data_IF_386615813444
#
_entry.id   IF_386615813444
#
_cell.length_a   1.000
_cell.length_b   1.000
_cell.length_c   1.000
_cell.angle_alpha   90.00
_cell.angle_beta   90.00
_cell.angle_gamma   90.00
#
_symmetry.space_group_name_H-M   'P 1'
#
loop_
_entity.id
_entity.type
_entity.pdbx_description
1 polymer ?
#
# COMPACT_ATOMS: atom_id res chain seq x y z
N UNK A 1 42.11 -3.59 2.27
CA UNK A 1 41.36 -3.53 1.51
C UNK A 1 40.02 -4.44 1.73
N UNK A 2 39.77 -4.81 2.90
CA UNK A 2 38.36 -5.58 3.03
C UNK A 2 37.20 -5.23 3.80
N UNK A 3 37.61 -4.07 4.87
CA UNK A 3 36.24 -3.88 5.62
C UNK A 3 35.47 -2.77 5.67
N UNK A 4 35.73 -2.41 4.22
CA UNK A 4 34.70 -1.38 3.54
C UNK A 4 33.35 -1.50 2.99
N UNK A 5 33.86 -3.03 2.55
CA UNK A 5 32.53 -3.38 1.66
C UNK A 5 31.77 -4.59 2.34
N UNK A 6 32.19 -4.45 3.88
CA UNK A 6 30.85 -5.57 5.04
C UNK A 6 29.86 -4.34 5.50
N UNK A 7 30.27 -3.54 5.94
CA UNK A 7 29.34 -2.35 6.14
C UNK A 7 28.32 -2.11 5.73
N UNK A 8 28.53 -1.91 4.26
CA UNK A 8 27.45 -0.94 3.55
C UNK A 8 26.27 -2.51 3.26
N UNK A 9 26.98 -3.66 3.39
CA UNK A 9 26.05 -4.62 3.13
C UNK A 9 24.27 -4.53 4.46
N UNK A 10 25.14 -4.52 5.19
CA UNK A 10 24.43 -3.98 6.53
C UNK A 10 23.12 -3.14 6.59
N UNK A 11 23.53 -2.38 5.94
CA UNK A 11 23.41 -0.37 6.07
C UNK A 11 21.98 -1.04 5.08
N UNK A 12 22.09 -1.70 4.11
CA UNK A 12 21.04 -1.76 3.17
C UNK A 12 19.78 -2.64 3.23
N UNK A 13 19.94 -3.52 4.11
CA UNK A 13 18.65 -5.03 4.54
C UNK A 13 17.80 -4.54 5.10
N UNK A 14 17.57 -3.62 5.71
CA UNK A 14 16.03 -3.26 5.92
C UNK A 14 15.17 -2.31 4.52
N UNK A 15 15.74 -2.22 3.52
CA UNK A 15 15.28 -1.70 2.07
C UNK A 15 14.73 -2.86 1.52
N UNK A 16 15.44 -4.24 1.92
CA UNK A 16 14.70 -5.47 1.40
C UNK A 16 13.14 -6.34 0.97
N UNK A 17 13.23 -5.58 2.71
CA UNK A 17 11.75 -5.36 2.77
C UNK A 17 10.64 -5.08 2.29
N UNK A 18 10.84 -3.65 1.70
CA UNK A 18 10.11 -3.05 1.28
C UNK A 18 10.40 -3.31 -0.52
N UNK A 19 11.14 -3.64 -1.08
CA UNK A 19 11.44 -4.28 -2.21
C UNK A 19 10.20 -5.52 -2.41
N UNK A 20 10.22 -6.73 -0.99
CA UNK A 20 9.76 -7.68 -1.29
C UNK A 20 8.55 -7.29 -1.41
N UNK A 21 7.95 -6.72 -0.07
CA UNK A 21 6.42 -6.31 -0.07
C UNK A 21 5.82 -5.57 -1.56
N UNK A 22 6.70 -4.73 -2.35
CA UNK A 22 6.00 -4.13 -3.44
C UNK A 22 6.10 -5.13 -4.26
N UNK A 23 7.08 -6.05 -5.11
CA UNK A 23 6.87 -7.13 -5.79
C UNK A 23 6.05 -7.85 -5.71
N UNK A 24 6.27 -8.60 -4.29
CA UNK A 24 4.51 -9.24 -3.72
C UNK A 24 2.88 -8.49 -3.95
N UNK A 25 2.85 -7.14 -3.68
CA UNK A 25 1.62 -6.47 -4.31
C UNK A 25 1.88 -6.10 -5.31
N UNK A 26 2.76 -6.15 -6.72
CA UNK A 26 2.43 -5.81 -7.42
C UNK A 26 1.81 -7.53 -8.58
N UNK A 27 2.47 -8.02 -7.65
CA UNK A 27 2.41 -9.88 -8.14
C UNK A 27 0.58 -10.03 -8.09
N UNK A 28 0.04 -9.68 -6.61
CA UNK A 28 -0.76 -9.65 -6.01
C UNK A 28 -2.05 -9.14 -7.06
N UNK A 29 -1.78 -7.70 -7.20
CA UNK A 29 -2.32 -6.76 -8.15
C UNK A 29 -2.60 -7.18 -10.04
N UNK A 30 -1.35 -8.28 -10.08
CA UNK A 30 -1.55 -8.86 -11.83
C UNK A 30 -2.57 -9.97 -11.23
N UNK A 31 -2.01 -10.67 -10.46
CA UNK A 31 -3.44 -12.26 -10.62
C UNK A 31 -5.03 -11.60 -10.60
N UNK A 32 -4.76 -10.53 -9.61
CA UNK A 32 -5.92 -9.72 -9.33
C UNK A 32 -6.62 -9.38 -10.70
N UNK A 33 -6.18 -8.24 -11.25
CA UNK A 33 -6.21 -8.07 -12.85
C UNK A 33 -6.40 -8.61 -14.24
N UNK A 34 -5.32 -9.87 -14.18
CA UNK A 34 -6.04 -11.06 -14.92
C UNK A 34 -7.37 -11.63 -14.02
N UNK A 35 -7.94 -12.06 -13.30
CA UNK A 35 -9.22 -12.09 -12.93
C UNK A 35 -10.36 -11.67 -13.38
N UNK A 36 -10.41 -10.52 -13.16
CA UNK A 36 -11.35 -9.42 -13.35
C UNK A 36 -11.36 -9.31 -14.98
N UNK A 37 -10.29 -9.41 -15.76
CA UNK A 37 -10.79 -10.02 -17.44
C UNK A 37 -11.23 -11.07 -18.04
N UNK A 38 -11.41 -12.18 -17.22
CA UNK A 38 -12.33 -13.78 -17.42
C UNK A 38 -13.32 -12.88 -17.60
N UNK A 39 -14.07 -13.92 -18.67
CA UNK A 39 -15.81 -13.36 -18.80
C UNK A 39 -16.29 -13.48 -17.72
N UNK A 40 -16.37 -14.89 -17.17
CA UNK A 40 -17.38 -15.10 -16.38
C UNK A 40 -17.19 -14.42 -15.36
N UNK A 41 -16.41 -13.82 -14.53
CA UNK A 41 -15.71 -12.41 -13.38
C UNK A 41 -16.27 -11.54 -13.80
N UNK A 42 -15.54 -11.20 -15.02
CA UNK A 42 -16.27 -9.61 -15.58
C UNK A 42 -17.86 -9.41 -15.43
N UNK A 43 -18.64 -10.22 -16.11
CA UNK A 43 -20.03 -10.59 -15.90
C UNK A 43 -20.35 -10.33 -14.66
N UNK A 44 -19.65 -11.07 -13.06
CA UNK A 44 -20.48 -11.12 -12.50
C UNK A 44 -20.16 -9.56 -11.72
N UNK A 45 -19.23 -9.29 -11.93
CA UNK A 45 -18.89 -7.94 -11.63
C UNK A 45 -19.31 -6.63 -11.86
N UNK A 46 -20.03 -7.00 -12.89
CA UNK A 46 -20.70 -5.74 -14.24
C UNK A 46 -22.24 -5.87 -13.18
N UNK A 47 -22.28 -6.93 -12.72
CA UNK A 47 -24.29 -7.49 -12.15
C UNK A 47 -24.17 -7.22 -11.59
N UNK A 48 -22.63 -6.64 -10.47
CA UNK A 48 -23.02 -6.45 -8.58
C UNK A 48 -22.25 -4.58 -9.03
N UNK A 49 -22.07 -3.85 -10.13
CA UNK A 49 -22.20 -2.32 -10.46
C UNK A 49 -21.01 -1.80 -10.46
N UNK A 50 -19.98 -2.71 -11.08
CA UNK A 50 -18.61 -2.64 -11.63
C UNK A 50 -18.87 -1.29 -12.93
N UNK A 51 -17.67 -0.71 -13.20
CA UNK A 51 -16.59 0.12 -12.10
C UNK A 51 -17.28 1.31 -11.49
N UNK A 52 -18.29 1.81 -11.84
CA UNK A 52 -18.62 3.43 -11.37
C UNK A 52 -19.50 2.96 -9.84
N UNK A 53 -20.08 2.10 -9.67
CA UNK A 53 -20.72 2.26 -8.36
C UNK A 53 -21.12 0.36 -7.42
N UNK A 54 -22.02 0.59 -6.90
CA UNK A 54 -22.25 -0.74 -6.35
C UNK A 54 -20.93 -1.56 -5.40
N UNK A 55 -21.62 -2.88 -4.81
CA UNK A 55 -20.24 -3.59 -4.59
C UNK A 55 -19.01 -4.45 -5.23
N UNK A 56 -19.18 -3.48 -6.37
CA UNK A 56 -18.44 -3.75 -7.88
C UNK A 56 -17.31 -2.91 -7.92
N UNK A 57 -17.64 -2.00 -7.53
CA UNK A 57 -16.13 -0.73 -7.63
C UNK A 57 -15.36 -0.98 -6.24
N UNK A 58 -15.61 -1.59 -5.19
CA UNK A 58 -14.99 -1.95 -4.76
C UNK A 58 -13.57 -2.75 -4.60
N UNK A 59 -14.36 -3.83 -5.54
CA UNK A 59 -12.90 -5.08 -6.37
C UNK A 59 -12.85 -4.61 -7.10
N UNK A 60 -13.16 -4.00 -8.47
CA UNK A 60 -12.65 -3.61 -9.49
C UNK A 60 -11.76 -2.73 -9.28
N UNK A 61 -12.31 -1.34 -9.09
CA UNK A 61 -11.22 0.03 -9.16
C UNK A 61 -10.64 -0.11 -8.20
N UNK A 62 -11.17 -0.18 -6.66
CA UNK A 62 -10.59 0.65 -5.86
C UNK A 62 -9.46 -0.61 -4.89
N UNK A 63 -9.77 -2.10 -4.63
CA UNK A 63 -9.07 -2.57 -4.24
C UNK A 63 -7.92 -3.02 -4.97
N UNK A 64 -7.81 -3.29 -6.69
CA UNK A 64 -7.08 -3.21 -7.40
C UNK A 64 -5.83 -2.30 -7.59
N UNK A 65 -6.27 -0.98 -7.62
CA UNK A 65 -5.56 0.20 -8.04
C UNK A 65 -4.86 0.57 -6.59
N UNK A 66 -5.41 -0.09 -5.69
CA UNK A 66 -4.37 0.54 -4.24
C UNK A 66 -3.43 -0.68 -3.83
N UNK A 67 -3.54 -1.75 -4.30
CA UNK A 67 -2.72 -2.98 -3.97
C UNK A 67 -1.56 -2.45 -4.89
N UNK A 68 -1.53 -2.60 -6.01
CA UNK A 68 -0.90 -1.85 -7.19
C UNK A 68 -0.11 -0.14 -7.16
N UNK A 69 -0.97 0.52 -6.80
CA UNK A 69 -0.29 2.30 -6.55
C UNK A 69 0.69 2.16 -5.28
N UNK A 70 -0.41 1.98 -4.15
CA UNK A 70 0.22 1.89 -2.79
C UNK A 70 0.97 0.71 -2.29
N UNK A 71 0.63 -0.36 -2.31
CA UNK A 71 1.66 -1.22 -2.02
C UNK A 71 2.83 -2.29 -3.15
N UNK A 72 2.21 -1.90 -3.87
CA UNK A 72 3.60 -1.59 -5.32
C UNK A 72 4.48 -0.48 -6.09
N UNK A 73 3.97 0.69 -6.56
CA UNK A 73 4.70 1.66 -6.61
C UNK A 73 4.80 2.37 -5.43
N UNK A 74 4.30 3.04 -4.30
CA UNK A 74 4.49 4.01 -3.12
C UNK A 74 6.07 3.22 -2.65
N UNK A 75 5.44 2.09 -1.92
CA UNK A 75 6.57 1.33 -1.20
C UNK A 75 7.84 0.80 -1.89
N UNK A 76 8.00 0.49 -3.56
CA UNK A 76 9.39 0.68 -4.30
C UNK A 76 9.40 2.39 -4.20
N UNK A 77 9.03 3.38 -4.13
CA UNK A 77 9.41 4.64 -4.37
C UNK A 77 10.13 5.21 -2.98
N UNK A 78 9.66 4.38 -1.86
CA UNK A 78 9.90 4.91 -0.56
C UNK A 78 11.39 3.88 -0.18
N UNK A 79 11.35 3.06 -0.63
CA UNK A 79 12.71 2.05 -0.77
C UNK A 79 13.57 2.40 -1.35
N UNK A 80 13.23 3.16 -2.76
CA UNK A 80 14.72 3.58 -3.87
C UNK A 80 14.74 5.15 -3.21
N UNK A 81 14.04 6.14 -2.59
CA UNK A 81 14.15 7.36 -1.76
C UNK A 81 15.09 7.10 -0.34
N UNK A 82 14.85 6.04 0.05
CA UNK A 82 15.81 5.74 1.55
C UNK A 82 17.50 5.08 0.92
N UNK A 83 17.31 4.75 -0.52
CA UNK A 83 18.58 4.73 -0.69
C UNK A 83 19.30 5.28 -1.38
N UNK A 84 18.61 6.37 -2.07
CA UNK A 84 19.07 7.30 -2.92
C UNK A 84 19.10 8.48 -2.35
N UNK A 85 18.67 8.36 -1.04
CA UNK A 85 18.78 9.99 -0.72
C UNK A 85 20.47 10.15 0.28
N UNK A 86 20.78 9.28 0.82
CA UNK A 86 22.28 8.82 1.27
C UNK A 86 23.10 9.46 0.01
N UNK A 87 23.06 8.41 -0.83
CA UNK A 87 24.00 8.46 -2.19
C UNK A 87 23.69 9.78 -2.66
N UNK A 88 22.50 10.56 -2.87
CA UNK A 88 22.96 12.06 -3.66
C UNK A 88 23.52 13.41 -2.52
N UNK A 89 23.55 12.52 -1.37
CA UNK A 89 23.58 14.08 -0.16
C UNK A 89 24.84 13.55 0.66
N UNK A 90 25.31 12.44 0.58
CA UNK A 90 26.36 12.13 0.93
C UNK A 90 26.27 11.75 2.79
N UNK A 91 25.09 12.18 3.41
CA UNK A 91 24.67 12.11 4.87
C UNK A 91 23.43 10.81 4.95
N UNK A 92 23.61 10.22 5.61
CA UNK A 92 22.87 8.53 6.66
C UNK A 92 21.76 9.46 6.73
N UNK A 93 20.32 8.76 6.45
CA UNK A 93 19.15 8.83 6.90
C UNK A 93 18.94 9.70 8.51
N UNK A 94 17.73 10.51 8.56
CA UNK A 94 17.68 11.04 9.65
C UNK A 94 17.16 10.29 10.89
N UNK A 95 16.50 9.09 10.58
CA UNK A 95 16.63 7.31 11.51
C UNK A 95 15.79 6.62 10.59
N UNK A 96 16.76 5.11 10.96
CA UNK A 96 16.49 3.73 10.62
C UNK A 96 15.18 3.42 11.43
N UNK A 97 14.56 3.92 12.53
CA UNK A 97 13.61 3.23 12.82
C UNK A 97 12.62 3.74 12.18
N UNK A 98 12.62 5.47 11.87
CA UNK A 98 11.58 6.05 11.42
C UNK A 98 11.16 5.55 10.30
N UNK A 99 12.03 5.06 9.39
CA UNK A 99 12.19 4.39 8.10
C UNK A 99 11.38 2.74 7.98
N UNK A 100 11.46 1.98 9.05
CA UNK A 100 10.98 0.62 9.86
C UNK A 100 9.66 0.69 10.62
N UNK A 101 9.00 1.81 10.76
CA UNK A 101 7.59 2.31 11.23
C UNK A 101 7.02 2.68 10.10
N UNK A 102 7.56 3.48 9.05
CA UNK A 102 7.31 3.67 8.10
C UNK A 102 6.55 2.77 6.75
N UNK A 103 7.24 1.72 6.85
CA UNK A 103 7.24 0.23 6.58
C UNK A 103 6.17 -0.39 6.69
N UNK A 104 6.07 -0.62 8.07
CA UNK A 104 5.13 -1.31 8.86
C UNK A 104 3.88 -1.19 8.87
N UNK A 105 3.69 0.75 9.22
CA UNK A 105 2.19 0.74 9.29
C UNK A 105 1.80 1.23 7.59
N UNK A 106 2.55 1.02 6.87
CA UNK A 106 2.19 1.19 5.32
C UNK A 106 1.85 -0.15 4.60
N UNK A 107 2.54 -1.12 5.26
CA UNK A 107 2.29 -2.26 5.08
C UNK A 107 1.04 -3.24 5.26
N UNK A 108 0.73 -2.94 6.43
CA UNK A 108 -0.09 -3.71 7.45
C UNK A 108 -1.33 -2.62 6.98
N UNK A 109 -1.36 -1.19 6.38
CA UNK A 109 -2.65 0.02 6.53
C UNK A 109 -2.99 -0.47 5.04
N UNK A 110 -1.75 -1.13 4.28
CA UNK A 110 -2.28 -1.43 2.77
C UNK A 110 -2.80 -2.90 2.28
N UNK A 111 -2.42 -3.45 3.36
CA UNK A 111 -2.97 -5.27 3.27
C UNK A 111 -4.58 -5.10 3.43
N UNK A 112 -4.83 -4.43 5.02
CA UNK A 112 -5.85 -4.46 5.88
C UNK A 112 -7.23 -3.77 4.85
N UNK A 113 -6.62 -2.52 4.06
CA UNK A 113 -7.49 -2.23 3.28
C UNK A 113 -7.97 -2.69 1.94
N UNK A 114 -7.09 -3.14 1.46
CA UNK A 114 -7.02 -4.37 0.26
C UNK A 114 -8.28 -5.53 0.98
N UNK A 115 -7.58 -6.24 2.05
CA UNK A 115 -8.52 -7.39 2.33
C UNK A 115 -10.28 -7.04 2.95
N UNK A 116 -9.86 -5.73 3.49
CA UNK A 116 -11.50 -5.21 3.84
C UNK A 116 -11.87 -4.91 2.71
N UNK A 117 -12.06 -4.50 1.13
CA UNK A 117 -12.11 -4.31 0.22
C UNK A 117 -13.04 -5.58 -0.19
N UNK A 118 -11.98 -6.32 -0.59
CA UNK A 118 -12.79 -7.47 -1.19
C UNK A 118 -13.65 -8.10 -0.14
N UNK A 119 -13.34 -8.78 1.02
CA UNK A 119 -14.46 -8.84 2.18
C UNK A 119 -16.02 -8.30 1.87
N UNK A 120 -15.93 -6.62 1.99
CA UNK A 120 -16.99 -6.00 1.70
C UNK A 120 -17.82 -6.14 -0.01
N UNK A 121 -16.52 -5.92 -0.56
CA UNK A 121 -17.21 -6.14 -1.81
C UNK A 121 -17.88 -7.79 -2.31
N UNK A 122 -17.09 -8.50 -1.94
CA UNK A 122 -17.88 -10.22 -2.10
C UNK A 122 -19.20 -10.32 -1.31
N UNK A 123 -19.62 -9.45 -0.17
CA UNK A 123 -20.76 -9.80 0.87
C UNK A 123 -21.70 -8.83 0.23
N UNK A 124 -21.20 -7.48 0.45
CA UNK A 124 -22.57 -6.88 0.01
C UNK A 124 -23.02 -7.08 -1.69
N UNK A 125 -21.46 -7.67 -2.85
CA UNK A 125 -22.19 -7.84 -3.84
C UNK A 125 -23.33 -9.08 -4.09
N UNK A 126 -23.08 -9.96 -3.11
CA UNK A 126 -23.46 -11.61 -2.80
C UNK A 126 -24.99 -11.29 -2.24
N UNK A 127 -25.38 -10.20 -1.67
CA UNK A 127 -26.30 -9.66 -0.99
C UNK A 127 -27.24 -8.51 -2.14
N UNK A 128 -26.87 -7.80 -2.94
CA UNK A 128 -27.13 -7.14 -4.09
C UNK A 128 -27.92 -8.34 -5.08
N UNK A 129 -27.58 -9.43 -5.03
CA UNK A 129 -27.98 -10.53 -5.86
C UNK A 129 -28.83 -11.06 -5.59
N UNK A 130 -28.92 -11.15 -3.91
CA UNK A 130 -29.83 -12.20 -3.21
C UNK A 130 -31.19 -11.27 -2.96
N UNK A 131 -30.70 -10.48 -1.59
CA UNK A 131 -31.51 -9.58 -1.03
C UNK A 131 -30.83 -8.13 -0.66
N UNK A 132 -31.48 -7.37 -1.98
CA UNK A 132 -30.81 -6.03 -1.83
C UNK A 132 -31.03 -4.86 -0.19
N UNK A 133 -32.19 -5.41 0.05
CA UNK A 133 -32.95 -5.08 1.46
C UNK A 133 -32.04 -5.19 2.36
N UNK A 134 -30.75 -6.24 2.34
CA UNK A 134 -29.76 -6.23 3.66
C UNK A 134 -28.39 -5.31 3.36
N UNK A 135 -28.13 -5.09 2.05
CA UNK A 135 -26.87 -3.78 1.78
C UNK A 135 -26.46 -3.30 2.52
N UNK A 136 -28.11 -2.54 3.34
CA UNK A 136 -27.30 -1.00 3.83
C UNK A 136 -26.88 -1.92 5.35
N UNK A 137 -27.53 -2.76 5.76
CA UNK A 137 -26.72 -3.01 7.04
C UNK A 137 -25.32 -3.71 7.34
N UNK A 138 -25.04 -4.49 6.20
CA UNK A 138 -23.30 -4.88 6.08
C UNK A 138 -22.97 -3.33 5.39
N UNK A 139 -23.08 -2.64 5.02
CA UNK A 139 -22.72 -1.02 4.42
C UNK A 139 -22.36 0.11 5.61
N UNK A 140 -23.20 -0.18 6.70
CA UNK A 140 -22.65 0.41 8.20
C UNK A 140 -21.74 0.41 8.75
N UNK A 141 -20.73 -1.17 8.58
CA UNK A 141 -19.43 -1.10 9.00
C UNK A 141 -18.62 -0.82 8.11
N UNK A 142 -18.71 -0.95 6.85
CA UNK A 142 -17.75 -1.00 5.35
C UNK A 142 -17.09 0.49 5.84
N UNK A 143 -17.80 1.71 6.28
CA UNK A 143 -16.96 2.75 6.00
C UNK A 143 -16.32 2.83 7.00
N UNK A 144 -16.45 2.70 8.66
CA UNK A 144 -15.56 3.02 9.74
C UNK A 144 -14.07 1.74 9.42
N UNK A 145 -14.32 0.54 9.32
CA UNK A 145 -13.47 -0.13 9.40
C UNK A 145 -12.35 0.07 7.68
N UNK A 146 -12.48 0.59 6.74
CA UNK A 146 -12.05 1.01 5.74
C UNK A 146 -11.52 2.30 6.19
N UNK A 147 -11.92 3.58 6.77
CA UNK A 147 -11.81 4.36 7.31
C UNK A 147 -10.01 4.27 8.57
N UNK A 148 -10.55 2.67 9.19
CA UNK A 148 -8.81 2.91 10.12
C UNK A 148 -7.99 2.16 9.27
N UNK A 149 -8.59 1.29 8.38
CA UNK A 149 -7.03 0.85 7.78
C UNK A 149 -6.53 1.88 6.77
N UNK A 150 -7.26 2.53 6.21
CA UNK A 150 -6.83 4.04 5.55
C UNK A 150 -6.15 4.80 6.26
N UNK A 151 -6.42 5.03 7.86
CA UNK A 151 -5.62 5.81 8.64
C UNK A 151 -4.50 5.24 9.27
N UNK A 152 -4.27 3.64 9.28
CA UNK A 152 -3.22 3.17 9.70
C UNK A 152 -2.26 3.22 8.70
N UNK A 153 -2.49 3.35 7.05
CA UNK A 153 -1.86 3.60 6.22
C UNK A 153 -1.32 4.86 5.95
N UNK A 154 -2.18 6.06 6.32
CA UNK A 154 -1.71 7.26 6.18
C UNK A 154 -0.79 7.74 7.24
N UNK A 155 -1.07 6.74 8.35
CA UNK A 155 0.20 6.94 9.26
C UNK A 155 1.50 6.76 9.15
N UNK A 156 1.84 5.58 8.42
CA UNK A 156 3.18 4.88 7.60
C UNK A 156 3.73 5.90 7.01
N UNK A 157 2.51 6.82 5.89
CA UNK A 157 2.73 7.71 4.99
C UNK A 157 3.66 9.03 5.46
N UNK A 158 2.55 9.56 6.28
CA UNK A 158 3.39 10.83 7.71
C UNK A 158 4.82 10.32 8.20
N UNK A 159 4.95 9.27 8.55
CA UNK A 159 6.36 8.92 9.40
C UNK A 159 7.62 9.04 8.56
N UNK A 160 7.29 8.25 7.26
CA UNK A 160 7.86 8.53 6.00
C UNK A 160 8.17 10.17 5.64
N UNK A 161 7.21 10.90 5.32
CA UNK A 161 7.87 12.24 4.46
C UNK A 161 8.40 12.78 6.12
N UNK A 162 7.64 12.87 7.28
CA UNK A 162 8.65 13.19 8.45
C UNK A 162 10.13 12.74 8.18
N UNK A 163 10.26 11.82 8.05
CA UNK A 163 11.98 11.34 8.00
C UNK A 163 12.81 11.93 6.60
N UNK A 164 11.93 12.02 5.92
CA UNK A 164 12.88 12.44 4.11
C UNK A 164 13.07 14.25 4.76
N UNK A 165 11.59 14.91 5.42
CA UNK A 165 12.02 16.13 5.87
C UNK A 165 13.02 16.56 6.20
N UNK A 166 12.89 15.72 7.75
CA UNK A 166 13.98 15.65 8.57
C UNK A 166 15.62 15.44 8.19
N UNK A 167 15.35 14.51 7.24
CA UNK A 167 16.82 14.20 6.33
C UNK A 167 17.19 15.81 5.64
N UNK A 168 16.34 16.13 4.72
CA UNK A 168 16.54 17.40 3.81
C UNK A 168 16.88 18.73 4.90
N UNK A 169 16.09 18.60 5.82
CA UNK A 169 16.27 20.15 6.75
C UNK A 169 17.70 19.74 7.38
N UNK A 170 18.28 18.78 7.94
CA UNK A 170 19.70 18.91 8.42
C UNK A 170 20.93 18.73 7.53
N UNK A 171 20.48 18.66 6.01
CA UNK A 171 21.32 18.75 4.93
C UNK A 171 21.76 19.74 4.80
N UNK A 172 20.48 20.93 4.56
CA UNK A 172 20.13 22.85 4.48
C UNK A 172 20.97 23.54 5.60
N UNK A 173 20.46 22.53 6.76
CA UNK A 173 21.17 23.42 8.02
C UNK A 173 22.41 23.23 8.73
N UNK A 174 23.38 22.20 7.67
CA UNK A 174 24.81 22.10 7.39
C UNK A 174 25.45 22.22 6.04
N UNK A 175 25.26 23.16 5.61
CA UNK A 175 26.35 23.93 3.96
C UNK A 175 27.60 23.55 4.81
N UNK A 176 28.94 23.16 4.38
CA UNK A 176 29.80 23.55 4.66
C UNK A 176 30.35 24.73 4.80
#
# INVERSE_FOLDING_TARGET
MNASTSSTHHEHRYLVKFLIMSVLSFFIGTVHGLLQVIPAVRAWLDSIGSPYGGPGHMIDPLAHAHINLVGGVTILGMAVTYYMLPKVTGKPIHSHRMAEHSFWWTAIGVSAFYIALLIFGFIEGSLWLTDPAQVPSVHRFYGPVISIAASVLAIGFWIYLANVLLTLKDIYKSPE
#
